data_IF_197328175804
#
_entry.id   IF_197328175804
#
_cell.length_a   1.000
_cell.length_b   1.000
_cell.length_c   1.000
_cell.angle_alpha   90.00
_cell.angle_beta   90.00
_cell.angle_gamma   90.00
#
_symmetry.space_group_name_H-M   'P 1'
#
loop_
_entity.id
_entity.type
_entity.pdbx_description
1 polymer ?
#
# COMPACT_ATOMS: atom_id res chain seq x y z
N UNK A 1 -1.56 5.12 15.72
CA UNK A 1 -3.10 5.17 16.21
C UNK A 1 -3.93 6.64 16.67
N UNK A 2 -3.39 7.49 17.25
CA UNK A 2 -3.85 8.85 17.56
C UNK A 2 -4.52 9.54 16.21
N UNK A 3 -3.65 9.37 15.25
CA UNK A 3 -3.92 10.52 13.88
C UNK A 3 -5.23 9.25 13.16
N UNK A 4 -5.31 8.06 13.54
CA UNK A 4 -6.39 7.68 12.86
C UNK A 4 -7.49 8.00 13.58
N UNK A 5 -7.58 7.48 15.17
CA UNK A 5 -8.61 7.85 15.72
C UNK A 5 -9.72 9.79 15.72
N UNK A 6 -8.16 10.59 15.33
CA UNK A 6 -8.44 11.95 15.04
C UNK A 6 -9.23 12.34 14.15
N UNK A 7 -8.75 11.48 12.95
CA UNK A 7 -9.18 11.58 11.57
C UNK A 7 -10.70 10.62 11.44
N UNK A 8 -10.91 10.10 12.27
CA UNK A 8 -12.06 9.30 11.58
C UNK A 8 -13.20 9.53 12.56
N UNK A 9 -12.61 9.89 13.98
CA UNK A 9 -13.93 10.36 15.10
C UNK A 9 -14.24 9.11 15.65
N UNK A 10 -13.34 8.13 15.25
CA UNK A 10 -13.62 6.51 15.95
C UNK A 10 -12.91 6.00 16.60
N UNK A 11 -13.03 5.29 17.80
CA UNK A 11 -11.90 4.15 18.58
C UNK A 11 -11.78 3.12 17.96
N UNK A 12 -11.01 2.44 18.36
CA UNK A 12 -10.37 0.63 18.40
C UNK A 12 -11.81 -0.07 18.68
N UNK A 13 -12.16 -1.08 17.41
CA UNK A 13 -13.25 -1.63 17.44
C UNK A 13 -14.41 -1.23 17.04
N UNK A 14 -14.40 0.29 16.38
CA UNK A 14 -15.86 0.65 16.16
C UNK A 14 -15.70 0.98 14.00
N UNK A 15 -16.92 1.65 13.97
CA UNK A 15 -16.89 1.91 12.64
C UNK A 15 -17.22 3.23 12.32
N UNK A 16 -17.02 3.77 11.47
CA UNK A 16 -17.64 5.21 11.22
C UNK A 16 -19.28 5.48 10.92
N UNK A 17 -19.60 6.27 11.41
CA UNK A 17 -21.00 6.44 10.70
C UNK A 17 -21.14 6.16 9.43
N UNK A 18 -20.82 6.50 8.49
CA UNK A 18 -21.14 6.45 6.93
C UNK A 18 -20.48 5.03 6.72
N UNK A 19 -20.10 4.15 7.68
CA UNK A 19 -20.35 2.55 6.95
C UNK A 19 -18.82 2.40 6.25
N UNK A 20 -17.98 3.33 5.87
CA UNK A 20 -16.62 3.36 5.01
C UNK A 20 -15.54 2.11 6.07
N UNK A 21 -15.67 3.12 7.17
CA UNK A 21 -14.09 2.43 7.73
C UNK A 21 -14.81 1.62 8.87
N UNK A 22 -14.01 0.49 9.58
CA UNK A 22 -13.60 0.16 10.45
C UNK A 22 -12.24 -0.26 11.31
N UNK A 23 -12.25 0.64 12.40
CA UNK A 23 -10.81 0.44 12.85
C UNK A 23 -10.37 -0.58 13.68
N UNK A 24 -9.54 -1.48 13.79
CA UNK A 24 -9.06 -2.48 14.29
C UNK A 24 -7.60 -2.67 14.88
N UNK A 25 -7.10 -2.98 15.93
CA UNK A 25 -5.79 -3.11 16.03
C UNK A 25 -5.45 -4.43 15.91
N UNK A 26 -4.68 -5.39 15.15
CA UNK A 26 -3.75 -6.25 15.09
C UNK A 26 -2.63 -6.45 15.52
N UNK A 27 -2.06 -7.59 15.26
CA UNK A 27 -0.90 -7.88 16.00
C UNK A 27 0.24 -7.99 14.34
N UNK A 28 1.15 -8.47 14.77
CA UNK A 28 2.51 -8.78 13.67
C UNK A 28 1.88 -9.10 12.49
N UNK A 29 1.86 -8.32 11.42
CA UNK A 29 1.64 -7.97 9.71
C UNK A 29 2.32 -8.79 9.27
N UNK A 30 3.79 -8.82 9.59
CA UNK A 30 4.58 -9.44 8.65
C UNK A 30 5.72 -8.23 8.16
N UNK A 31 5.43 -7.19 8.31
CA UNK A 31 6.00 -5.76 7.54
C UNK A 31 7.06 -5.25 8.18
N UNK A 32 7.49 -5.95 9.54
CA UNK A 32 8.51 -4.92 10.69
C UNK A 32 9.84 -4.00 10.33
N UNK A 33 10.32 -4.45 8.94
CA UNK A 33 11.44 -3.60 8.18
C UNK A 33 10.48 -2.43 7.49
N UNK A 34 9.85 -2.28 7.50
CA UNK A 34 8.26 -1.14 7.10
C UNK A 34 8.17 -0.47 7.71
N UNK A 35 7.77 -0.53 9.09
CA UNK A 35 7.29 -0.34 10.25
C UNK A 35 7.32 1.33 10.44
N UNK A 36 6.50 2.11 10.74
CA UNK A 36 5.09 1.88 10.70
C UNK A 36 4.53 1.38 10.02
N UNK A 37 3.11 0.61 9.63
CA UNK A 37 2.28 0.09 8.85
C UNK A 37 0.78 -0.01 9.26
N UNK A 38 -0.35 -0.04 8.36
CA UNK A 38 -1.10 -0.41 8.46
C UNK A 38 -2.12 -1.48 7.07
N UNK A 39 -2.58 -2.55 7.44
CA UNK A 39 -3.56 -2.92 6.19
C UNK A 39 -5.15 -2.32 6.06
N UNK A 40 -5.20 -2.11 4.92
CA UNK A 40 -6.73 -1.58 4.58
C UNK A 40 -6.83 -2.54 3.64
N UNK A 41 -8.11 -3.50 4.13
CA UNK A 41 -8.50 -5.01 3.10
C UNK A 41 -7.13 -5.65 2.73
N UNK A 42 -6.89 -6.07 1.04
CA UNK A 42 -5.80 -6.41 1.09
C UNK A 42 -4.28 -6.02 0.97
N UNK A 43 -4.73 -4.77 1.42
CA UNK A 43 -3.45 -3.67 0.86
C UNK A 43 -2.61 -3.25 2.16
N UNK A 44 -1.38 -2.86 2.07
CA UNK A 44 -0.22 -3.45 3.31
C UNK A 44 0.12 -1.63 2.66
N UNK A 45 -0.33 -0.63 3.58
CA UNK A 45 0.12 0.95 3.54
C UNK A 45 1.52 1.12 4.79
N UNK A 46 2.78 1.70 4.22
CA UNK A 46 3.82 1.13 5.18
C UNK A 46 4.75 2.53 4.73
N UNK A 47 6.02 2.52 6.24
CA UNK A 47 7.03 3.45 6.32
C UNK A 47 5.97 4.45 6.57
N UNK A 48 4.38 4.89 7.72
CA UNK A 48 3.57 5.68 8.05
C UNK A 48 3.86 6.89 8.67
N UNK A 49 3.63 7.67 8.38
CA UNK A 49 3.75 8.88 9.17
C UNK A 49 2.24 9.35 9.69
N UNK A 50 1.89 10.37 10.81
CA UNK A 50 0.18 10.84 11.24
C UNK A 50 0.23 11.87 10.21
N UNK A 51 0.29 12.39 9.12
CA UNK A 51 0.40 13.33 7.96
C UNK A 51 0.08 12.55 6.74
N UNK A 52 0.75 11.06 6.25
CA UNK A 52 0.46 10.19 5.31
C UNK A 52 -0.33 9.16 5.81
N UNK A 53 -0.37 9.23 7.00
CA UNK A 53 -1.94 8.67 6.96
C UNK A 53 -2.98 8.97 7.10
N UNK A 54 -3.16 10.10 7.88
CA UNK A 54 -4.22 11.14 7.88
C UNK A 54 -5.00 11.43 6.15
N UNK A 55 -3.91 11.51 5.32
CA UNK A 55 -3.88 11.99 4.04
C UNK A 55 -3.95 10.64 3.13
N UNK A 56 -4.27 9.36 3.43
CA UNK A 56 -4.15 7.90 3.10
C UNK A 56 -5.98 8.04 3.30
N UNK A 57 -5.98 8.07 4.43
CA UNK A 57 -7.61 8.19 4.62
C UNK A 57 -8.57 9.02 4.16
N UNK A 58 -8.31 10.12 4.08
CA UNK A 58 -8.86 10.92 2.96
C UNK A 58 -9.45 10.99 1.88
N UNK A 59 -7.74 10.24 1.04
CA UNK A 59 -7.77 10.11 -0.14
C UNK A 59 -8.86 8.57 -0.75
N UNK A 60 -9.12 7.74 0.55
CA UNK A 60 -9.63 6.42 0.63
C UNK A 60 -11.50 7.28 0.50
N UNK A 61 -11.79 8.05 1.60
CA UNK A 61 -12.85 8.22 1.48
C UNK A 61 -13.78 9.38 0.23
N UNK A 62 -12.63 10.16 -0.15
CA UNK A 62 -12.82 10.69 -1.09
C UNK A 62 -13.26 9.54 -2.50
N UNK A 63 -12.74 8.62 -2.75
CA UNK A 63 -12.30 7.45 -3.63
C UNK A 63 -13.98 7.02 -3.84
N UNK A 64 -14.37 6.71 -1.98
CA UNK A 64 -15.52 5.85 -2.02
C UNK A 64 -16.48 6.69 -2.29
N UNK A 65 -16.27 8.10 -2.32
CA UNK A 65 -17.35 8.67 -2.18
C UNK A 65 -17.80 9.22 -3.88
N UNK A 66 -16.74 9.14 -4.79
CA UNK A 66 -16.60 9.37 -6.45
C UNK A 66 -16.97 7.94 -7.03
N UNK A 67 -16.60 6.37 -6.64
CA UNK A 67 -17.25 5.13 -7.32
C UNK A 67 -18.47 5.04 -6.66
N UNK A 68 -19.00 5.44 -5.20
CA UNK A 68 -20.32 5.07 -4.70
C UNK A 68 -20.20 3.60 -4.13
N UNK A 69 -18.96 3.27 -4.15
CA UNK A 69 -18.38 2.21 -3.04
C UNK A 69 -18.61 2.08 -1.86
N UNK A 70 -19.80 1.72 -1.01
CA UNK A 70 -19.96 1.01 -0.09
C UNK A 70 -19.02 0.13 1.01
N UNK A 71 -19.47 0.04 2.39
CA UNK A 71 -19.05 -0.76 3.25
C UNK A 71 -18.99 -2.63 3.10
N UNK A 72 -19.79 -2.72 2.22
CA UNK A 72 -20.33 -4.05 1.60
C UNK A 72 -19.57 -4.42 0.58
N UNK A 73 -19.62 -3.76 -0.02
CA UNK A 73 -18.68 -3.96 -1.60
C UNK A 73 -17.31 -4.45 -1.33
N UNK A 74 -16.90 -5.61 -1.90
CA UNK A 74 -15.59 -6.35 -1.76
C UNK A 74 -14.12 -5.60 -1.53
N UNK A 75 -14.12 -4.34 -1.11
CA UNK A 75 -13.22 -3.37 -1.33
C UNK A 75 -13.46 -2.72 -2.74
N UNK A 76 -12.03 -1.92 -2.84
CA UNK A 76 -11.89 -1.28 -4.26
C UNK A 76 -11.41 -2.24 -5.56
N UNK A 77 -11.64 -3.11 -5.25
CA UNK A 77 -11.48 -4.61 -6.29
C UNK A 77 -13.24 -4.97 -6.50
N UNK A 78 -13.92 -4.10 -7.27
CA UNK A 78 -15.24 -4.40 -7.35
C UNK A 78 -14.69 -4.50 -9.07
N UNK A 79 -15.61 -5.02 -10.00
CA UNK A 79 -15.17 -5.08 -11.50
C UNK A 79 -15.93 -3.78 -12.39
N UNK A 80 -16.45 -3.00 -11.75
CA UNK A 80 -16.78 -1.93 -12.20
C UNK A 80 -16.08 -0.64 -12.16
N UNK A 81 -15.19 -0.82 -11.80
CA UNK A 81 -13.66 0.81 -11.60
C UNK A 81 -13.00 0.07 -13.06
N UNK A 82 -13.36 0.30 -13.99
CA UNK A 82 -12.02 0.20 -14.63
C UNK A 82 -11.39 2.01 -14.74
N UNK A 83 -9.90 1.26 -14.46
CA UNK A 83 -9.23 2.53 -14.35
C UNK A 83 -8.27 2.51 -15.36
N UNK A 84 -7.53 3.69 -16.15
CA UNK A 84 -6.40 3.84 -17.20
C UNK A 84 -5.57 5.07 -16.33
N UNK A 85 -4.49 4.63 -15.71
CA UNK A 85 -3.36 5.49 -15.16
C UNK A 85 -2.22 5.04 -14.85
N UNK A 86 -1.22 5.10 -16.36
CA UNK A 86 0.59 5.30 -15.91
C UNK A 86 1.19 6.21 -15.30
N UNK A 87 1.08 6.59 -14.45
CA UNK A 87 1.23 7.88 -14.32
C UNK A 87 2.02 8.13 -12.61
N UNK A 88 2.06 7.04 -12.27
CA UNK A 88 2.48 6.61 -10.54
C UNK A 88 3.53 5.63 -10.67
N UNK A 89 4.81 5.53 -10.91
CA UNK A 89 5.69 4.42 -11.02
C UNK A 89 5.52 3.21 -10.31
N UNK A 90 4.67 3.27 -8.55
CA UNK A 90 4.96 2.30 -7.89
C UNK A 90 3.06 1.29 -8.61
N UNK A 91 2.74 2.10 -9.44
CA UNK A 91 1.38 1.27 -10.00
C UNK A 91 1.89 0.82 -10.82
N UNK A 92 1.98 -0.62 -11.35
CA UNK A 92 1.94 -1.40 -12.31
C UNK A 92 1.08 -1.47 -12.68
N UNK A 93 1.15 -0.77 -13.88
CA UNK A 93 -0.66 -0.86 -14.89
C UNK A 93 -0.94 -2.18 -15.13
N UNK A 94 -1.86 -2.58 -14.48
CA UNK A 94 -2.42 -4.15 -13.65
C UNK A 94 -2.03 -5.23 -15.59
N UNK A 95 -1.22 -6.46 -15.51
CA UNK A 95 -1.29 -7.79 -15.87
C UNK A 95 -3.05 -7.80 -15.49
N UNK A 96 -3.81 -8.18 -16.84
CA UNK A 96 -5.12 -8.91 -16.59
C UNK A 96 -5.40 -9.81 -15.71
N UNK A 97 -4.52 -10.38 -15.22
CA UNK A 97 -4.59 -11.51 -13.61
C UNK A 97 -4.37 -10.73 -12.42
N UNK A 98 -4.19 -9.27 -11.55
CA UNK A 98 -4.20 -9.25 -10.89
C UNK A 98 -4.16 -7.71 -10.38
N UNK A 99 -5.30 -6.98 -11.14
CA UNK A 99 -5.59 -5.78 -11.07
C UNK A 99 -6.32 -5.46 -10.21
N UNK A 100 -5.26 -4.39 -8.93
CA UNK A 100 -5.53 -3.79 -8.04
C UNK A 100 -4.56 -2.27 -8.68
N UNK A 101 -5.78 -0.81 -8.62
CA UNK A 101 -5.22 0.07 -9.33
C UNK A 101 -6.10 1.17 -8.05
N UNK A 102 -5.34 2.35 -8.11
CA UNK A 102 -5.17 3.63 -6.96
C UNK A 102 -6.17 4.54 -7.03
N UNK A 103 -6.40 4.52 -8.36
CA UNK A 103 -7.21 5.94 -9.02
C UNK A 103 -8.76 5.87 -9.38
N UNK A 104 -9.19 5.86 -8.32
CA UNK A 104 -10.81 5.88 -8.66
C UNK A 104 -11.95 7.14 -9.18
N UNK A 105 -12.15 7.03 -10.24
CA UNK A 105 -12.97 8.49 -11.29
C UNK A 105 -11.92 9.67 -10.91
N UNK A 106 -10.47 9.38 -11.05
CA UNK A 106 -9.67 10.70 -11.10
C UNK A 106 -9.32 11.12 -9.93
N UNK A 107 -10.27 10.12 -8.81
CA UNK A 107 -9.67 10.74 -7.14
C UNK A 107 -8.54 9.73 -7.09
N UNK A 108 -6.96 10.14 -6.60
CA UNK A 108 -6.20 9.58 -6.48
C UNK A 108 -5.70 9.08 -4.57
N UNK A 109 -5.27 7.89 -4.72
CA UNK A 109 -5.44 7.42 -4.01
C UNK A 109 -3.82 6.38 -4.24
N UNK A 110 -2.98 6.80 -2.43
CA UNK A 110 -1.49 6.17 -2.58
C UNK A 110 -1.52 4.97 -3.38
N UNK A 111 -0.31 4.13 -3.61
CA UNK A 111 -0.32 3.03 -3.92
C UNK A 111 0.07 2.20 -2.10
N UNK A 112 0.28 0.87 -2.53
CA UNK A 112 0.27 0.26 -1.28
C UNK A 112 1.74 0.06 -1.38
N UNK A 113 2.44 0.03 -0.39
CA UNK A 113 3.99 -0.13 0.14
C UNK A 113 4.24 0.80 0.85
N UNK A 114 5.31 1.24 0.82
CA UNK A 114 6.26 2.01 1.74
C UNK A 114 6.20 3.41 0.83
N UNK A 115 5.49 4.60 1.87
CA UNK A 115 5.66 5.72 1.67
C UNK A 115 6.51 6.98 1.98
N UNK A 116 7.93 6.35 2.35
CA UNK A 116 8.72 7.23 2.46
C UNK A 116 10.05 7.32 1.39
N UNK A 117 9.44 6.72 0.38
CA UNK A 117 10.31 7.07 -0.82
C UNK A 117 10.81 6.16 -1.50
N UNK A 118 11.72 4.96 -0.42
CA UNK A 118 11.47 3.35 -0.95
C UNK A 118 11.06 2.43 -1.55
N UNK A 119 11.41 1.70 -2.26
CA UNK A 119 10.27 0.87 -3.19
C UNK A 119 10.16 -0.26 -2.47
N UNK A 120 10.76 -0.85 -1.59
CA UNK A 120 10.28 -2.36 -0.67
C UNK A 120 10.85 -2.01 0.74
N UNK A 121 12.03 -2.77 0.80
CA UNK A 121 12.48 -3.30 2.16
C UNK A 121 13.94 -2.71 2.21
N UNK A 122 14.43 -1.76 1.06
CA UNK A 122 15.96 -1.71 0.94
C UNK A 122 16.12 -0.40 2.45
N UNK A 123 17.57 -0.30 2.19
CA UNK A 123 17.95 0.32 3.21
C UNK A 123 17.62 2.11 2.67
N UNK A 124 16.74 2.79 3.07
CA UNK A 124 16.52 4.12 2.83
C UNK A 124 17.54 5.20 2.43
N UNK A 125 18.35 4.73 2.27
CA UNK A 125 19.53 5.40 2.04
C UNK A 125 20.58 5.08 0.71
N UNK A 126 19.99 4.01 0.41
CA UNK A 126 20.21 2.71 -1.44
C UNK A 126 20.57 1.82 -0.72
N UNK A 127 21.12 1.25 -2.04
CA UNK A 127 21.28 -0.49 -1.53
C UNK A 127 22.59 -0.24 -1.11
N UNK A 128 22.91 -1.25 -0.15
CA UNK A 128 24.04 -1.60 0.64
C UNK A 128 24.33 -3.03 0.28
N UNK A 129 23.31 -3.80 -0.30
CA UNK A 129 23.63 -5.25 -0.86
C UNK A 129 22.91 -5.52 -2.25
N UNK A 130 23.53 -6.38 -2.83
CA UNK A 130 22.86 -7.12 -4.68
C UNK A 130 23.03 -5.25 -4.96
N UNK A 131 24.34 -5.20 -4.94
CA UNK A 131 24.48 -4.21 -6.07
C UNK A 131 24.92 -4.32 -7.04
N UNK A 132 25.67 -5.89 -7.24
CA UNK A 132 26.54 -6.20 -8.36
C UNK A 132 25.22 -6.94 -9.18
N UNK A 133 25.53 -7.39 -10.62
CA UNK A 133 24.49 -8.27 -11.32
C UNK A 133 24.13 -9.29 -10.63
N UNK A 134 22.93 -9.87 -10.51
CA UNK A 134 22.61 -11.31 -10.13
C UNK A 134 23.44 -12.63 -11.09
N UNK A 135 23.82 -13.57 -10.31
CA UNK A 135 24.26 -14.21 -11.07
C UNK A 135 23.48 -15.15 -11.58
N UNK A 136 23.81 -15.40 -12.89
CA UNK A 136 23.01 -16.34 -13.63
C UNK A 136 23.62 -17.53 -13.75
N UNK A 137 22.50 -18.51 -14.75
CA UNK A 137 23.38 -19.90 -15.29
C UNK A 137 25.23 -19.30 -16.18
N UNK A 138 25.13 -17.98 -16.70
CA UNK A 138 25.91 -18.09 -17.09
C UNK A 138 27.42 -17.28 -16.72
N UNK A 139 27.08 -16.59 -15.40
CA UNK A 139 28.24 -16.18 -14.95
C UNK A 139 28.74 -16.86 -13.10
N UNK A 140 29.41 -17.92 -13.51
CA UNK A 140 30.44 -18.66 -12.17
C UNK A 140 30.84 -17.12 -11.47
N UNK A 141 30.90 -17.55 -10.24
CA UNK A 141 31.94 -17.26 -9.02
C UNK A 141 32.88 -17.16 -9.32
N UNK A 142 33.39 -16.51 -9.93
CA UNK A 142 35.30 -16.45 -9.97
C UNK A 142 36.05 -16.82 -9.06
N UNK A 143 35.57 -16.65 -7.68
CA UNK A 143 36.21 -16.94 -6.46
C UNK A 143 36.72 -18.53 -6.48
N UNK A 144 36.12 -19.61 -7.06
CA UNK A 144 36.18 -20.69 -7.02
C UNK A 144 35.96 -21.63 -5.36
N UNK A 145 35.47 -20.89 -4.77
CA UNK A 145 34.79 -21.66 -3.28
C UNK A 145 33.43 -22.59 -3.39
N UNK A 146 33.77 -23.40 -4.08
CA UNK A 146 32.94 -24.28 -4.22
C UNK A 146 33.18 -25.87 -5.04
N UNK A 147 34.39 -25.97 -4.23
CA UNK A 147 34.90 -27.57 -4.10
C UNK A 147 35.27 -28.26 -2.90
#
# INVERSE_FOLDING_TARGET
MKAIEEELGVTQGHTTKDGLFTFTEVECLGACANAPMVQINDDYYEDLTPETTKSLLKALREAAKATGADGADGGLATQSIHITGAEDSRVQTGSAAQGRTYTANGVKIPAPGPLSGRDTCEPAKGLTSLTSEPWSTEVFRKDGVLD
#
